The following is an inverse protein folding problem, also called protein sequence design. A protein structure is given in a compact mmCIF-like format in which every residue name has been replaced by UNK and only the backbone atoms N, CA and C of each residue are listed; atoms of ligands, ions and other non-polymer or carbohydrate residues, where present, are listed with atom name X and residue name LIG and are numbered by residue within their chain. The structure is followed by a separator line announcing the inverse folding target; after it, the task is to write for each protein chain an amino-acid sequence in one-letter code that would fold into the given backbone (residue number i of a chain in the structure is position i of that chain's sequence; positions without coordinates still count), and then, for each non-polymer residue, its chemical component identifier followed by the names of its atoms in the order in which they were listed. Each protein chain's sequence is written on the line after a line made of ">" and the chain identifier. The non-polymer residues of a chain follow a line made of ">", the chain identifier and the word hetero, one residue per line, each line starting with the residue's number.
data_IF_772748804617
#
_entry.id   IF_772748804617
#
_cell.length_a   1.000
_cell.length_b   1.000
_cell.length_c   1.000
_cell.angle_alpha   90.00
_cell.angle_beta   90.00
_cell.angle_gamma   90.00
#
_symmetry.space_group_name_H-M   'P 1'
#
loop_
_entity.id
_entity.type
_entity.pdbx_description
1 polymer ?
#
# COMPACT_ATOMS: atom_id res chain seq x y z
N UNK A 1 -23.87 -18.56 6.66
CA UNK A 1 -23.77 -18.11 8.17
C UNK A 1 -22.29 -18.63 8.64
N UNK A 2 -21.23 -18.19 8.52
CA UNK A 2 -20.29 -18.65 9.54
C UNK A 2 -20.18 -18.42 11.03
N UNK A 3 -20.79 -19.10 11.45
CA UNK A 3 -21.28 -18.93 12.73
C UNK A 3 -19.74 -19.54 14.12
N UNK A 4 -18.71 -19.34 13.50
CA UNK A 4 -17.76 -20.14 14.22
C UNK A 4 -17.07 -18.78 15.46
N UNK A 5 -17.21 -18.92 16.86
CA UNK A 5 -16.45 -18.21 17.31
C UNK A 5 -15.09 -17.45 17.48
N UNK A 6 -14.48 -18.72 16.76
CA UNK A 6 -13.25 -18.20 16.52
C UNK A 6 -12.83 -17.16 15.75
N UNK A 7 -13.96 -17.15 14.56
CA UNK A 7 -13.88 -15.85 13.47
C UNK A 7 -14.59 -14.18 13.86
N UNK A 8 -15.44 -14.61 14.40
CA UNK A 8 -15.31 -13.54 15.37
C UNK A 8 -14.66 -13.04 16.48
N UNK A 9 -13.91 -13.86 17.35
CA UNK A 9 -13.42 -13.10 18.67
C UNK A 9 -11.73 -13.12 18.32
N UNK A 10 -11.41 -13.61 16.78
CA UNK A 10 -10.04 -13.62 16.30
C UNK A 10 -9.48 -12.77 15.48
N UNK A 11 -10.35 -13.71 14.34
CA UNK A 11 -10.39 -13.71 13.02
C UNK A 11 -10.36 -11.75 12.82
N UNK A 12 -11.78 -11.40 12.50
CA UNK A 12 -11.94 -10.33 12.70
C UNK A 12 -11.76 -8.91 13.31
N UNK A 13 -11.19 -9.20 14.70
CA UNK A 13 -10.57 -7.83 15.16
C UNK A 13 -9.54 -7.87 14.81
N UNK A 14 -8.79 -9.29 14.24
CA UNK A 14 -6.93 -8.94 13.88
C UNK A 14 -6.80 -8.33 12.14
N UNK A 15 -8.05 -9.09 11.73
CA UNK A 15 -8.54 -7.97 10.43
C UNK A 15 -8.41 -6.50 10.28
N UNK A 16 -9.62 -6.11 11.14
CA UNK A 16 -9.61 -4.46 11.26
C UNK A 16 -8.39 -3.80 12.36
N UNK A 17 -7.53 -4.51 12.92
CA UNK A 17 -6.53 -4.04 13.52
C UNK A 17 -5.36 -4.03 12.23
N UNK A 18 -5.35 -4.88 11.59
CA UNK A 18 -4.35 -4.77 10.23
C UNK A 18 -4.99 -4.57 9.86
N UNK A 19 -5.68 -4.20 9.15
CA UNK A 19 -6.50 -3.24 8.20
C UNK A 19 -5.88 -1.19 8.17
N UNK A 20 -6.78 -1.28 9.58
CA UNK A 20 -6.35 0.29 10.57
C UNK A 20 -4.79 0.54 10.10
N UNK A 21 -3.63 -0.56 11.09
CA UNK A 21 -2.47 -0.04 11.09
C UNK A 21 -1.88 0.20 10.55
N UNK A 22 -2.25 -0.98 9.17
CA UNK A 22 -1.79 -1.44 7.83
C UNK A 22 -2.21 -0.11 6.71
N UNK A 23 -3.19 0.31 6.68
CA UNK A 23 -3.60 1.79 5.99
C UNK A 23 -2.47 3.02 5.96
N UNK A 24 -2.42 3.42 7.60
CA UNK A 24 -1.62 4.53 7.58
C UNK A 24 0.14 3.80 7.64
N UNK A 25 0.82 2.61 7.89
CA UNK A 25 1.84 2.52 7.82
C UNK A 25 2.34 2.51 6.36
N UNK A 26 1.12 2.00 5.93
CA UNK A 26 1.24 2.30 3.66
C UNK A 26 1.54 3.79 3.21
N UNK A 27 0.73 4.61 4.12
CA UNK A 27 0.68 5.99 4.07
C UNK A 27 1.93 6.38 4.10
N UNK A 28 2.66 6.37 5.45
CA UNK A 28 3.67 6.78 5.85
C UNK A 28 4.79 6.14 5.20
N UNK A 29 5.11 5.15 4.81
CA UNK A 29 6.02 4.30 4.06
C UNK A 29 6.06 4.81 2.56
N UNK A 30 4.84 4.76 1.99
CA UNK A 30 4.84 5.49 0.59
C UNK A 30 5.29 7.01 0.25
N UNK A 31 4.47 7.89 1.60
CA UNK A 31 5.55 9.17 1.51
C UNK A 31 6.35 9.32 1.37
N UNK A 32 7.12 8.64 2.21
CA UNK A 32 8.74 8.27 2.63
C UNK A 32 9.33 7.91 1.38
N UNK A 33 9.17 6.83 0.96
CA UNK A 33 9.52 6.27 -0.43
C UNK A 33 9.29 6.98 -1.86
N UNK A 34 7.83 8.17 -1.95
CA UNK A 34 8.05 9.03 -2.81
C UNK A 34 8.88 10.09 -2.77
N UNK A 35 9.16 10.59 -1.35
CA UNK A 35 9.93 11.41 -1.10
C UNK A 35 11.72 11.26 -1.42
N UNK A 36 11.84 9.69 -1.12
CA UNK A 36 13.31 9.41 -1.89
C UNK A 36 13.51 9.33 -3.01
N UNK A 37 12.60 8.69 -3.70
CA UNK A 37 12.58 8.69 -5.02
C UNK A 37 12.61 9.63 -5.52
N UNK A 38 11.97 11.29 -5.96
CA UNK A 38 11.66 12.42 -6.17
C UNK A 38 12.93 12.71 -5.82
N UNK A 39 13.59 12.80 -5.01
CA UNK A 39 14.78 14.09 -4.21
C UNK A 39 15.82 13.05 -5.19
N UNK A 40 16.21 11.83 -5.69
CA UNK A 40 17.50 10.86 -6.02
C UNK A 40 17.49 10.66 -7.17
N UNK A 41 16.05 10.15 -7.83
CA UNK A 41 16.19 9.44 -8.70
C UNK A 41 14.74 9.98 -9.42
N UNK A 42 14.14 11.03 -9.58
CA UNK A 42 13.05 11.77 -10.16
C UNK A 42 12.87 11.27 -11.33
N UNK A 43 14.19 11.12 -12.23
CA UNK A 43 13.73 10.07 -13.58
C UNK A 43 12.98 9.07 -13.48
N UNK A 44 13.05 8.19 -12.79
CA UNK A 44 12.27 6.73 -12.07
C UNK A 44 10.87 7.26 -12.35
N UNK A 45 10.62 8.17 -11.97
CA UNK A 45 9.10 9.03 -11.60
C UNK A 45 8.61 9.47 -12.87
N UNK A 46 7.87 8.97 -13.91
CA UNK A 46 7.19 9.02 -14.90
C UNK A 46 6.42 10.57 -14.83
N UNK A 47 7.04 11.76 -15.22
CA UNK A 47 6.63 12.92 -14.27
C UNK A 47 5.30 13.39 -15.36
N UNK A 48 4.53 12.60 -16.01
CA UNK A 48 3.68 12.77 -16.80
C UNK A 48 3.00 11.28 -16.63
N UNK A 49 1.04 11.27 -16.28
CA UNK A 49 0.19 10.58 -16.91
C UNK A 49 -0.88 10.25 -15.37
N UNK A 50 -0.49 10.94 -14.21
CA UNK A 50 -1.72 10.75 -13.35
C UNK A 50 -2.58 12.32 -13.79
N UNK A 51 -2.18 12.92 -14.63
CA UNK A 51 -3.20 13.75 -15.39
C UNK A 51 -4.56 12.80 -16.33
N UNK A 52 -4.95 12.11 -15.42
CA UNK A 52 -6.34 11.52 -15.49
C UNK A 52 -7.12 12.69 -15.23
N UNK A 53 -8.43 13.02 -16.21
CA UNK A 53 -9.14 14.02 -16.03
C UNK A 53 -9.85 13.42 -14.59
N UNK A 54 -9.39 13.05 -13.82
CA UNK A 54 -10.13 12.05 -13.05
C UNK A 54 -9.93 12.07 -11.30
N UNK A 55 -8.26 11.88 -11.09
CA UNK A 55 -7.14 12.26 -9.98
C UNK A 55 -6.35 12.92 -10.17
N UNK A 56 -7.15 14.75 -9.85
CA UNK A 56 -5.85 15.50 -9.31
C UNK A 56 -4.55 15.00 -8.27
N UNK A 57 -3.24 15.42 -9.11
CA UNK A 57 -1.88 15.21 -8.00
C UNK A 57 -2.56 15.17 -6.27
N UNK A 58 -2.86 16.69 -6.18
CA UNK A 58 -3.18 16.85 -5.18
C UNK A 58 -4.17 16.28 -3.91
N UNK A 59 -4.42 14.82 -4.46
CA UNK A 59 -5.67 13.88 -4.10
C UNK A 59 -4.76 12.72 -3.23
N UNK A 60 -5.12 13.29 -1.58
CA UNK A 60 -4.13 12.40 -0.23
C UNK A 60 -3.94 10.92 -1.30
N UNK A 61 -3.03 10.59 -1.94
CA UNK A 61 -3.09 9.46 -2.44
C UNK A 61 -2.27 8.80 -3.69
N UNK A 62 -2.55 9.65 -4.30
CA UNK A 62 -1.29 9.43 -5.59
C UNK A 62 0.11 9.10 -5.92
N UNK A 63 0.61 9.49 -4.48
CA UNK A 63 1.85 8.66 -4.12
C UNK A 63 1.91 7.22 -3.65
N UNK A 64 1.05 6.70 -3.55
CA UNK A 64 0.94 5.67 -3.42
C UNK A 64 0.76 4.65 -4.32
N UNK A 65 0.03 5.23 -5.40
CA UNK A 65 -0.16 4.74 -6.62
C UNK A 65 1.20 4.64 -7.59
N UNK A 66 2.06 5.82 -7.36
CA UNK A 66 3.27 6.06 -7.99
C UNK A 66 4.40 4.88 -7.43
N UNK A 67 4.70 4.90 -6.71
CA UNK A 67 5.43 3.63 -5.36
C UNK A 67 5.12 2.17 -5.83
N UNK A 68 4.03 2.63 -5.66
CA UNK A 68 3.20 0.78 -5.90
C UNK A 68 3.81 0.36 -7.75
N UNK A 69 3.39 1.17 -8.22
CA UNK A 69 3.21 1.01 -9.96
C UNK A 69 5.29 0.93 -10.42
N UNK A 70 5.75 1.79 -9.22
CA UNK A 70 7.53 1.70 -9.22
C UNK A 70 7.89 0.18 -8.88
N UNK A 71 7.33 -0.26 -7.50
CA UNK A 71 7.37 -1.56 -7.09
C UNK A 71 7.02 -2.74 -8.01
N UNK A 72 5.83 -2.43 -8.81
CA UNK A 72 5.18 -3.49 -9.51
C UNK A 72 6.18 -3.46 -11.02
N UNK A 73 6.56 -2.47 -10.91
CA UNK A 73 7.76 -2.79 -13.02
C UNK A 73 8.88 -3.23 -12.58
N UNK A 74 9.32 -3.20 -10.79
CA UNK A 74 10.63 -3.21 -9.92
C UNK A 74 11.78 -2.05 -10.58
N UNK A 75 11.23 -1.15 -10.65
CA UNK A 75 12.19 0.09 -11.04
C UNK A 75 12.72 0.44 -9.41
N UNK A 76 12.23 -0.13 -8.99
CA UNK A 76 13.19 0.61 -7.56
C UNK A 76 14.66 -0.52 -7.11
N UNK A 77 14.85 -1.48 -7.83
CA UNK A 77 15.80 -2.23 -8.11
C UNK A 77 17.40 -1.61 -8.70
N UNK A 78 16.98 -0.55 -9.24
CA UNK A 78 18.22 0.24 -9.82
C UNK A 78 19.12 1.52 -8.86
N UNK A 79 17.88 1.32 -7.26
CA UNK A 79 18.58 2.25 -6.48
C UNK A 79 19.40 1.65 -5.66
N UNK A 80 20.48 2.09 -5.35
CA UNK A 80 21.84 1.43 -4.77
C UNK A 80 21.90 1.10 -3.50
N UNK A 81 21.22 1.67 -2.92
CA UNK A 81 21.30 1.46 -1.22
C UNK A 81 19.88 0.34 -1.26
N UNK A 82 20.98 -0.95 -0.42
CA UNK A 82 19.91 -2.14 0.14
C UNK A 82 18.79 -1.57 0.99
N UNK A 83 19.00 -0.92 1.95
CA UNK A 83 18.04 -0.78 3.13
C UNK A 83 16.61 0.24 2.29
N UNK A 84 16.70 1.14 1.28
CA UNK A 84 15.39 1.66 0.57
C UNK A 84 15.01 0.51 -0.21
N UNK A 85 15.81 -0.65 -1.45
CA UNK A 85 15.13 -1.12 -1.72
C UNK A 85 14.33 -2.67 -0.73
N UNK A 86 15.24 -2.65 0.48
CA UNK A 86 14.00 -3.19 1.32
C UNK A 86 12.30 -2.86 1.87
N UNK A 87 12.59 -1.76 2.19
CA UNK A 87 11.34 -0.82 2.47
C UNK A 87 10.58 -0.87 1.33
N UNK A 88 10.79 -0.49 -0.18
CA UNK A 88 10.21 -1.19 -1.17
C UNK A 88 9.14 -2.36 -0.67
N UNK A 89 10.44 -3.38 -0.59
CA UNK A 89 9.48 -4.92 -0.34
C UNK A 89 8.51 -4.73 1.01
N UNK A 90 8.91 -3.84 1.69
CA UNK A 90 8.21 -3.83 3.20
C UNK A 90 6.41 -3.18 2.90
N UNK A 91 7.02 -1.93 2.19
CA UNK A 91 5.76 -1.19 1.83
C UNK A 91 4.93 -2.51 0.72
N UNK A 92 5.11 -3.17 -0.11
CA UNK A 92 4.43 -3.82 -0.74
C UNK A 92 4.04 -5.05 0.56
N UNK A 93 4.22 -5.45 1.13
CA UNK A 93 3.63 -6.62 1.80
C UNK A 93 3.05 -6.18 2.73
N UNK A 94 2.98 -4.88 3.31
CA UNK A 94 2.04 -4.12 4.32
C UNK A 94 0.77 -3.92 3.21
N UNK A 95 1.19 -3.22 2.24
CA UNK A 95 -0.27 -2.94 1.18
C UNK A 95 -1.18 -4.20 1.08
N UNK A 96 -0.33 -5.55 0.67
CA UNK A 96 -0.94 -7.12 0.24
C UNK A 96 -2.01 -7.14 1.58
N UNK A 97 -0.88 -7.42 2.86
CA UNK A 97 -1.71 -7.55 3.88
C UNK A 97 -2.67 -7.11 4.18
N UNK A 98 -2.88 -5.58 3.97
CA UNK A 98 -3.50 -4.31 4.32
C UNK A 98 -5.44 -5.02 3.34
N UNK A 99 -4.57 -5.20 1.89
CA UNK A 99 -5.84 -5.73 0.99
C UNK A 99 -6.59 -6.83 1.27
N UNK A 100 -5.89 -7.61 1.79
CA UNK A 100 -6.10 -8.96 2.38
C UNK A 100 -7.19 -8.91 3.38
N UNK A 101 -6.57 -7.78 4.40
CA UNK A 101 -7.30 -7.86 5.60
C UNK A 101 -8.93 -7.11 5.43
N UNK A 102 -9.01 -5.95 4.53
CA UNK A 102 -10.02 -5.67 4.31
C UNK A 102 -10.84 -6.35 3.59
N UNK A 103 -10.22 -7.32 2.43
CA UNK A 103 -10.95 -8.44 1.67
C UNK A 103 -11.67 -8.86 2.37
N UNK A 104 -10.75 -9.35 3.81
CA UNK A 104 -11.77 -10.90 4.47
C UNK A 104 -13.02 -9.69 5.25
N UNK A 105 -12.87 -8.53 5.60
CA UNK A 105 -13.62 -7.94 6.10
C UNK A 105 -14.92 -7.74 5.16
N UNK A 106 -14.83 -7.54 3.88
CA UNK A 106 -15.78 -7.10 3.03
C UNK A 106 -16.31 -8.63 2.88
N UNK A 107 -16.01 -9.87 2.61
CA UNK A 107 -16.54 -11.08 2.54
C UNK A 107 -17.07 -11.52 3.84
N UNK A 108 -16.54 -10.98 5.35
CA UNK A 108 -17.46 -11.05 6.15
C UNK A 108 -18.60 -10.31 6.44
N UNK A 109 -18.51 -9.46 5.79
CA UNK A 109 -20.20 -8.88 6.02
C UNK A 109 -21.05 -9.26 4.85
N UNK A 110 -20.41 -9.44 3.65
CA UNK A 110 -21.31 -10.33 2.86
C UNK A 110 -21.80 -11.74 2.81
N UNK A 111 -21.38 -12.47 4.10
CA UNK A 111 -21.10 -13.96 3.92
C UNK A 111 -21.80 -14.02 5.63
N UNK A 112 -21.65 -13.42 6.44
CA UNK A 112 -22.54 -13.47 7.69
C UNK A 112 -23.50 -12.72 7.76
#
# INVERSE_FOLDING_TARGET
>A
MIKSPIFVDIVLPTCIAVGFVGFFLVLILSRLLYDYVRNNYGNLIESTQSQTMWVDQDMAGAFIGDVWALTRRRGFLVIESAFWRGLFWVNAVVGGATIVAVTVICAAFLFF
#
